data_IF_118819882664
#
_entry.id   IF_118819882664
#
_cell.length_a   1.000
_cell.length_b   1.000
_cell.length_c   1.000
_cell.angle_alpha   90.00
_cell.angle_beta   90.00
_cell.angle_gamma   90.00
#
_symmetry.space_group_name_H-M   'P 1'
#
loop_
_entity.id
_entity.type
_entity.pdbx_description
1 polymer ?
#
# COMPACT_ATOMS: atom_id res chain seq x y z
N UNK A 1 6.22 8.08 5.16
CA UNK A 1 5.00 8.34 5.75
C UNK A 1 4.04 6.94 6.23
N UNK A 2 4.73 6.64 7.21
CA UNK A 2 4.30 5.18 7.63
C UNK A 2 2.65 5.11 7.72
N UNK A 3 2.11 6.01 8.46
CA UNK A 3 0.53 6.21 8.33
C UNK A 3 -0.29 6.10 6.77
N UNK A 4 0.41 6.81 5.37
CA UNK A 4 0.08 6.94 4.76
C UNK A 4 0.16 5.10 4.24
N UNK A 5 1.13 4.97 4.26
CA UNK A 5 1.78 3.32 3.93
C UNK A 5 1.00 2.26 4.59
N UNK A 6 0.26 2.59 5.94
CA UNK A 6 -0.72 1.54 6.33
C UNK A 6 -2.03 1.72 5.47
N UNK A 7 -2.73 3.13 5.50
CA UNK A 7 -3.59 3.46 4.61
C UNK A 7 -4.18 2.70 3.51
N UNK A 8 -2.73 2.01 2.61
CA UNK A 8 -2.63 1.93 1.50
C UNK A 8 -2.96 -0.04 1.40
N UNK A 9 -1.80 -0.23 2.84
CA UNK A 9 -2.13 -1.78 2.94
C UNK A 9 -3.46 -1.84 3.24
N UNK A 10 -4.22 -1.21 3.95
CA UNK A 10 -5.50 -1.70 4.15
C UNK A 10 -6.72 -1.70 3.31
N UNK A 11 -5.85 -0.92 2.48
CA UNK A 11 -7.02 -0.50 1.56
C UNK A 11 -6.75 -1.89 0.39
N UNK A 12 -5.76 -2.37 0.11
CA UNK A 12 -4.93 -3.71 -0.78
C UNK A 12 -5.45 -5.08 0.16
N UNK A 13 -5.31 -5.18 1.50
CA UNK A 13 -6.15 -6.27 2.11
C UNK A 13 -7.83 -6.05 1.80
N UNK A 14 -8.70 -5.12 2.28
CA UNK A 14 -9.85 -4.88 1.69
C UNK A 14 -10.06 -5.30 0.36
N UNK A 15 -9.45 -4.74 -0.58
CA UNK A 15 -10.36 -4.30 -2.36
C UNK A 15 -9.05 -6.42 -2.75
N UNK A 16 -8.35 -6.31 -2.38
CA UNK A 16 -7.62 -8.08 -2.49
C UNK A 16 -6.76 -7.48 -3.85
N UNK A 17 -6.70 -6.58 -4.37
CA UNK A 17 -5.96 -6.29 -5.39
C UNK A 17 -5.19 -4.51 -5.39
N UNK A 18 -3.78 -4.46 -5.70
CA UNK A 18 -3.07 -2.84 -5.61
C UNK A 18 -3.57 -2.20 -6.89
N UNK A 19 -4.00 -2.74 -7.75
CA UNK A 19 -4.93 -1.97 -9.20
C UNK A 19 -5.97 -1.37 -8.59
N UNK A 20 -7.12 -2.23 -7.84
CA UNK A 20 -8.12 -1.50 -7.15
C UNK A 20 -7.66 -0.42 -6.18
N UNK A 21 -6.41 -0.31 -5.17
CA UNK A 21 -6.48 -0.33 -4.34
C UNK A 21 -6.06 1.38 -4.85
N UNK A 22 -5.03 1.02 -5.67
CA UNK A 22 -4.28 2.24 -6.30
C UNK A 22 -5.65 3.00 -6.86
N UNK A 23 -6.58 2.70 -7.48
CA UNK A 23 -7.69 3.84 -8.18
C UNK A 23 -8.30 4.30 -7.15
N UNK A 24 -8.63 3.66 -6.02
CA UNK A 24 -9.54 4.27 -4.71
C UNK A 24 -8.39 5.18 -4.41
N UNK A 25 -7.50 5.05 -4.25
CA UNK A 25 -6.31 6.76 -3.92
C UNK A 25 -5.95 7.15 -5.47
N UNK A 26 -6.37 7.33 -6.51
CA UNK A 26 -6.20 7.90 -8.00
C UNK A 26 -4.91 8.28 -8.03
N UNK A 27 -3.91 7.05 -7.95
CA UNK A 27 -2.58 6.48 -7.98
C UNK A 27 -2.07 5.31 -8.87
N UNK A 28 -0.76 5.83 -9.24
CA UNK A 28 -0.25 4.26 -10.00
C UNK A 28 -0.28 2.90 -9.02
N UNK A 29 -0.84 2.27 -8.91
CA UNK A 29 -0.01 0.85 -8.47
C UNK A 29 0.90 0.49 -7.83
N UNK A 30 2.25 0.86 -8.92
CA UNK A 30 3.32 1.13 -8.34
C UNK A 30 3.74 2.17 -6.94
N UNK A 31 2.96 2.87 -6.62
CA UNK A 31 2.87 3.99 -5.54
C UNK A 31 2.09 3.04 -4.48
N UNK A 32 1.32 2.31 -4.66
CA UNK A 32 0.83 1.58 -3.30
C UNK A 32 1.43 0.29 -3.00
N UNK A 33 2.21 -0.41 -4.09
CA UNK A 33 3.57 -1.64 -4.04
C UNK A 33 4.68 -0.81 -3.12
N UNK A 34 5.38 -0.03 -3.73
CA UNK A 34 6.67 0.79 -2.94
C UNK A 34 6.07 1.48 -1.56
N UNK A 35 4.62 1.52 -1.41
CA UNK A 35 4.81 2.08 0.14
C UNK A 35 3.95 1.14 0.74
N UNK A 36 3.71 0.07 0.48
CA UNK A 36 3.62 -1.04 1.15
C UNK A 36 4.70 -2.24 1.86
N UNK A 37 5.78 -1.85 0.69
CA UNK A 37 7.18 -2.12 0.81
C UNK A 37 7.86 -1.62 2.04
N UNK A 38 7.80 -0.23 1.75
CA UNK A 38 8.59 0.48 3.05
C UNK A 38 7.94 0.46 4.18
N UNK A 39 6.44 -0.06 4.04
CA UNK A 39 5.90 -0.25 5.85
C UNK A 39 6.57 -1.51 5.84
N UNK A 40 6.29 -2.35 5.39
CA UNK A 40 7.22 -4.21 5.81
C UNK A 40 8.60 -3.63 6.06
N UNK A 41 9.37 -2.76 5.17
CA UNK A 41 11.06 -2.64 5.36
C UNK A 41 10.77 -2.11 7.14
N UNK A 42 10.14 -0.88 7.23
CA UNK A 42 9.83 -0.40 8.85
C UNK A 42 9.35 -1.15 9.71
N UNK A 43 8.72 -2.37 9.44
CA UNK A 43 8.69 -3.34 10.68
C UNK A 43 9.14 -4.14 10.94
N UNK A 44 10.35 -4.24 9.86
CA UNK A 44 11.07 -5.40 9.97
C UNK A 44 10.77 -6.86 10.05
N UNK A 45 10.04 -6.67 8.97
CA UNK A 45 9.66 -8.23 8.71
C UNK A 45 9.78 -8.89 7.07
N UNK A 46 11.14 -8.54 6.47
CA UNK A 46 11.29 -9.07 5.19
C UNK A 46 12.36 -9.59 5.26
#
# INVERSE_FOLDING_TARGET
>A
DQFLALRYFCKVAETGSFTSAAKSFSVPPSSISRRVSDLEASLGTN
#
